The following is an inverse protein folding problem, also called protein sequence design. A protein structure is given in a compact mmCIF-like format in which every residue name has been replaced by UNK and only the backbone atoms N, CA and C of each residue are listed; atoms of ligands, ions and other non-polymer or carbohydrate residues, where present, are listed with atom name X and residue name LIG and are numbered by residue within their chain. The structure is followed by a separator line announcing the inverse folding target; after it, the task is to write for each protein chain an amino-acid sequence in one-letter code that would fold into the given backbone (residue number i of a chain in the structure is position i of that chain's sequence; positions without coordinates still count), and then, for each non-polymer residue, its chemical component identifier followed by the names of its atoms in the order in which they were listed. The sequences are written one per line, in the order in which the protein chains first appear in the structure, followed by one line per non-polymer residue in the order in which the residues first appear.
data_IF_807689344893
#
_entry.id   IF_807689344893
#
_cell.length_a   1.000
_cell.length_b   1.000
_cell.length_c   1.000
_cell.angle_alpha   90.00
_cell.angle_beta   90.00
_cell.angle_gamma   90.00
#
_symmetry.space_group_name_H-M   'P 1'
#
loop_
_entity.id
_entity.type
_entity.pdbx_description
1 polymer ?
#
# COMPACT_ATOMS: atom_id res chain seq x y z
N UNK A 1 -3.23 -2.47 15.37
CA UNK A 1 -1.84 -2.44 15.08
C UNK A 1 -0.70 -2.13 14.52
N UNK A 2 -0.98 -2.71 14.15
CA UNK A 2 0.05 -2.79 12.56
C UNK A 2 -0.01 -0.91 11.91
N UNK A 3 -1.18 -0.45 11.40
CA UNK A 3 -1.75 0.88 11.80
C UNK A 3 -0.75 1.90 12.14
N UNK A 4 -0.94 1.47 13.46
CA UNK A 4 -0.22 2.63 14.54
C UNK A 4 1.10 2.22 14.86
N UNK A 5 1.87 1.39 13.86
CA UNK A 5 3.62 1.39 14.14
C UNK A 5 3.50 2.00 13.20
N UNK A 6 3.32 2.48 11.39
CA UNK A 6 3.56 2.96 10.86
C UNK A 6 2.86 4.61 11.31
N UNK A 7 2.60 5.24 11.34
CA UNK A 7 1.81 6.31 12.28
C UNK A 7 2.46 7.14 13.50
N UNK A 8 2.92 6.73 14.24
CA UNK A 8 3.31 7.13 15.66
C UNK A 8 4.90 6.71 15.95
N UNK A 9 5.61 5.55 14.75
CA UNK A 9 6.70 5.23 14.93
C UNK A 9 7.49 6.53 13.95
N UNK A 10 8.59 7.46 14.28
CA UNK A 10 9.49 8.19 13.78
C UNK A 10 10.51 7.23 13.27
N UNK A 11 11.20 6.77 14.30
CA UNK A 11 12.94 6.04 13.75
C UNK A 11 12.65 4.96 13.24
N UNK A 12 13.50 4.51 12.07
CA UNK A 12 13.67 2.95 11.66
C UNK A 12 13.27 2.05 12.62
N UNK A 13 14.90 1.82 13.74
CA UNK A 13 15.25 0.84 14.11
C UNK A 13 14.28 0.46 15.27
N UNK A 14 13.40 1.81 15.98
CA UNK A 14 12.08 2.07 16.61
C UNK A 14 11.20 0.82 15.53
N UNK A 15 10.80 1.28 14.47
CA UNK A 15 9.64 0.36 13.67
C UNK A 15 10.07 -0.80 13.19
N UNK A 16 11.11 -0.93 12.94
CA UNK A 16 11.85 -2.52 12.63
C UNK A 16 11.38 -3.73 14.06
N UNK A 17 11.61 -3.02 15.47
CA UNK A 17 11.59 -3.62 16.34
C UNK A 17 9.77 -3.96 16.63
N UNK A 18 9.12 -3.02 16.33
CA UNK A 18 7.52 -2.85 16.62
C UNK A 18 6.85 -3.86 15.92
N UNK A 19 7.55 -3.85 14.36
CA UNK A 19 6.96 -4.99 12.88
C UNK A 19 7.30 -6.15 13.35
N UNK A 20 8.58 -6.80 13.60
CA UNK A 20 9.16 -8.05 14.55
C UNK A 20 8.09 -8.59 15.52
N UNK A 21 7.30 -7.39 16.64
CA UNK A 21 6.58 -8.24 17.90
C UNK A 21 5.50 -8.53 16.96
N UNK A 22 5.05 -7.77 16.18
CA UNK A 22 4.08 -7.87 15.58
C UNK A 22 3.61 -9.17 14.88
N UNK A 23 4.68 -9.23 14.45
CA UNK A 23 5.04 -10.64 13.25
C UNK A 23 4.71 -11.84 14.26
N UNK A 24 5.71 -11.55 15.51
CA UNK A 24 5.23 -12.74 16.24
C UNK A 24 3.91 -13.11 16.67
N UNK A 25 3.48 -11.69 17.09
CA UNK A 25 1.64 -12.13 17.63
C UNK A 25 0.88 -12.39 16.66
N UNK A 26 1.15 -11.97 15.35
CA UNK A 26 0.59 -13.06 14.36
C UNK A 26 0.92 -14.32 14.60
N UNK A 27 2.17 -14.88 14.27
CA UNK A 27 2.13 -16.02 14.14
C UNK A 27 1.77 -16.95 15.29
N UNK A 28 1.80 -16.36 16.73
CA UNK A 28 0.98 -17.17 17.82
C UNK A 28 -0.27 -16.86 17.87
N UNK A 29 -0.96 -16.06 17.04
CA UNK A 29 -2.49 -16.02 17.23
C UNK A 29 -3.23 -17.42 16.28
N UNK A 30 -2.53 -18.20 15.49
CA UNK A 30 -2.65 -19.54 15.00
C UNK A 30 -3.66 -18.79 13.60
N UNK A 31 -3.93 -17.72 13.31
CA UNK A 31 -4.99 -17.40 12.31
C UNK A 31 -4.13 -17.58 11.07
N UNK A 32 -4.52 -18.59 10.07
CA UNK A 32 -3.71 -19.12 9.00
C UNK A 32 -4.01 -17.78 7.53
N UNK A 33 -5.02 -16.88 8.13
CA UNK A 33 -5.08 -15.66 6.84
C UNK A 33 -4.02 -14.48 7.33
N UNK A 34 -3.89 -14.33 8.55
CA UNK A 34 -3.03 -13.76 8.84
C UNK A 34 -1.47 -13.44 9.05
N UNK A 35 -1.29 -15.55 9.05
CA UNK A 35 0.12 -16.00 8.04
C UNK A 35 0.58 -15.45 6.70
N UNK A 36 -0.71 -15.55 5.96
CA UNK A 36 -0.29 -15.19 4.59
C UNK A 36 0.24 -14.13 4.04
N UNK A 37 -0.68 -12.53 4.96
CA UNK A 37 -0.49 -11.28 5.02
C UNK A 37 1.04 -10.86 5.95
N UNK A 38 1.10 -11.64 7.16
CA UNK A 38 2.97 -11.91 7.78
C UNK A 38 4.13 -11.82 6.77
N UNK A 39 3.71 -13.37 6.23
CA UNK A 39 4.37 -13.77 4.70
C UNK A 39 5.03 -12.68 3.46
N UNK A 40 4.06 -11.94 3.81
CA UNK A 40 4.10 -11.06 2.57
C UNK A 40 4.99 -9.72 2.99
N UNK A 41 4.78 -9.71 4.08
CA UNK A 41 5.27 -8.17 5.07
C UNK A 41 6.92 -8.53 4.64
N UNK A 42 7.20 -9.71 5.09
CA UNK A 42 8.29 -10.24 5.36
C UNK A 42 9.11 -10.50 3.72
N UNK A 43 8.70 -11.39 3.16
CA UNK A 43 9.22 -10.70 1.26
C UNK A 43 9.50 -9.85 1.30
N UNK A 44 8.85 -8.71 1.18
CA UNK A 44 8.98 -7.18 1.68
C UNK A 44 9.69 -6.35 2.13
N UNK A 45 10.08 -6.63 2.99
CA UNK A 45 10.50 -6.18 4.35
C UNK A 45 11.45 -5.00 4.27
N UNK A 46 12.46 -5.63 3.07
CA UNK A 46 12.97 -4.35 3.09
C UNK A 46 12.56 -2.49 2.25
N UNK A 47 11.41 -2.99 1.61
CA UNK A 47 10.77 -1.73 1.17
C UNK A 47 10.10 -1.34 1.72
N UNK A 48 9.41 -2.01 3.16
CA UNK A 48 8.79 -1.26 3.83
C UNK A 48 9.14 -0.81 4.98
N UNK A 49 10.64 -1.06 5.10
CA UNK A 49 10.75 -0.16 6.41
C UNK A 49 11.61 1.22 5.57
N UNK A 50 11.89 1.40 4.35
CA UNK A 50 12.44 2.28 4.26
C UNK A 50 10.82 3.87 3.81
N UNK A 51 9.83 3.20 4.23
CA UNK A 51 9.01 3.88 4.51
C UNK A 51 9.01 4.85 5.70
N UNK A 52 10.28 4.26 6.82
CA UNK A 52 10.49 5.47 8.08
C UNK A 52 12.00 6.25 7.93
N UNK A 53 11.92 6.27 6.49
CA UNK A 53 13.31 7.17 6.00
C UNK A 53 12.52 8.39 4.99
N UNK A 54 11.78 8.52 4.51
CA UNK A 54 10.70 9.22 3.57
C UNK A 54 9.60 9.44 4.50
N UNK A 55 8.66 8.65 4.50
CA UNK A 55 7.51 8.63 5.04
C UNK A 55 6.80 9.18 3.70
N UNK A 56 7.12 8.98 2.73
CA UNK A 56 6.13 8.98 1.54
C UNK A 56 5.15 7.87 1.85
N UNK A 57 3.52 8.80 1.29
CA UNK A 57 2.34 8.06 1.55
C UNK A 57 1.71 7.30 0.04
N UNK A 58 1.11 6.99 0.08
CA UNK A 58 0.47 6.36 -1.01
C UNK A 58 -1.11 7.08 -1.57
N UNK A 59 -1.11 8.59 -0.48
CA UNK A 59 -2.27 8.83 -1.18
C UNK A 59 -2.47 9.49 -2.12
N UNK A 60 -1.57 10.10 -3.19
CA UNK A 60 -1.46 10.44 -4.09
C UNK A 60 -1.48 9.71 -5.49
N UNK A 61 -1.34 8.37 -5.15
CA UNK A 61 -1.40 7.05 -6.16
C UNK A 61 -3.04 6.63 -6.44
N UNK A 62 -3.06 6.88 -4.65
CA UNK A 62 -4.55 6.18 -4.55
C UNK A 62 -5.74 7.55 -5.09
N UNK A 63 -5.62 8.26 -4.61
CA UNK A 63 -6.51 9.05 -5.44
C UNK A 63 -6.49 9.36 -7.06
N UNK A 64 -5.51 8.79 -7.55
CA UNK A 64 -5.15 8.83 -8.65
C UNK A 64 -6.07 7.57 -9.76
N UNK A 65 -5.61 6.71 -8.63
CA UNK A 65 -6.70 5.24 -8.92
C UNK A 65 -8.01 5.42 -8.78
N UNK A 66 -8.36 6.41 -8.08
CA UNK A 66 -9.93 6.58 -7.45
C UNK A 66 -10.34 7.05 -9.11
N UNK A 67 -9.44 8.38 -9.13
CA UNK A 67 -9.93 9.09 -10.54
C UNK A 67 -9.97 8.22 -11.60
N UNK A 68 -8.62 7.17 -12.21
CA UNK A 68 -9.40 5.89 -13.42
C UNK A 68 -10.10 5.42 -13.29
N UNK A 69 -10.63 4.84 -11.65
CA UNK A 69 -11.90 3.91 -11.79
C UNK A 69 -12.66 4.43 -11.90
N UNK A 70 -13.13 6.15 -11.76
CA UNK A 70 -14.30 7.01 -11.54
C UNK A 70 -14.52 7.12 -13.31
N UNK A 71 -13.33 7.05 -13.87
CA UNK A 71 -13.28 7.39 -15.40
C UNK A 71 -13.43 6.53 -16.28
N UNK A 72 -13.61 5.32 -15.86
CA UNK A 72 -13.38 3.45 -16.39
C UNK A 72 -15.17 3.42 -16.58
N UNK A 73 -16.01 3.56 -15.21
CA UNK A 73 -17.22 3.71 -14.98
C UNK A 73 -17.86 4.23 -15.73
N UNK A 74 -17.91 5.34 -15.73
CA UNK A 74 -18.25 6.25 -16.68
C UNK A 74 -18.66 5.68 -18.08
N UNK A 75 -17.57 5.02 -18.85
CA UNK A 75 -17.50 4.42 -20.11
C UNK A 75 -17.77 2.77 -19.64
N UNK A 76 -18.03 2.55 -18.25
CA UNK A 76 -18.88 1.18 -18.89
C UNK A 76 -18.05 -0.38 -19.15
N UNK A 77 -16.29 0.27 -19.21
CA UNK A 77 -14.65 -0.08 -19.18
C UNK A 77 -14.19 0.32 -20.56
N UNK A 78 -13.34 0.05 -21.13
CA UNK A 78 -12.09 0.27 -21.79
C UNK A 78 -12.37 -0.53 -23.39
N UNK A 79 -12.75 0.15 -24.30
CA UNK A 79 -12.96 -0.06 -25.15
C UNK A 79 -11.74 -0.21 -26.59
N UNK A 80 -11.04 0.90 -26.42
CA UNK A 80 -9.85 1.23 -26.53
C UNK A 80 -9.12 1.90 -25.64
N UNK A 81 -7.89 1.15 -25.75
CA UNK A 81 -6.79 1.29 -24.98
C UNK A 81 -5.99 2.56 -24.94
N UNK A 82 -5.96 2.87 -26.26
CA UNK A 82 -5.11 3.97 -26.63
C UNK A 82 -6.04 5.27 -26.62
N UNK A 83 -7.09 5.80 -27.01
CA UNK A 83 -8.27 6.29 -26.98
C UNK A 83 -7.86 6.94 -25.04
N UNK A 84 -8.17 5.81 -24.70
CA UNK A 84 -8.93 5.59 -22.98
C UNK A 84 -7.30 6.24 -22.41
N UNK A 85 -6.38 6.27 -22.54
CA UNK A 85 -4.99 6.93 -22.27
C UNK A 85 -4.83 8.36 -22.71
N UNK A 86 -5.10 8.22 -23.39
CA UNK A 86 -5.14 9.74 -24.34
C UNK A 86 -6.02 10.50 -23.94
N UNK A 87 -7.05 10.17 -22.87
CA UNK A 87 -8.53 10.66 -22.32
C UNK A 87 -7.90 11.24 -20.96
N UNK A 88 -7.49 9.79 -20.50
CA UNK A 88 -6.84 10.24 -18.90
C UNK A 88 -5.25 11.12 -19.13
N UNK A 89 -4.78 11.29 -20.06
CA UNK A 89 -3.32 12.55 -19.63
C UNK A 89 -4.29 13.69 -20.52
N UNK A 90 -5.49 13.80 -21.33
CA UNK A 90 -5.86 15.30 -21.28
C UNK A 90 -6.70 15.57 -19.37
N UNK A 91 -6.85 14.60 -19.35
CA UNK A 91 -7.72 15.13 -18.01
C UNK A 91 -6.92 15.40 -16.47
N UNK A 92 -6.08 14.79 -16.68
CA UNK A 92 -4.74 14.46 -15.44
C UNK A 92 -3.51 15.10 -15.86
N UNK A 93 -3.18 15.56 -16.53
CA UNK A 93 -2.27 16.36 -17.21
C UNK A 93 -1.77 17.45 -16.65
#
# INVERSE_FOLDING_TARGET
ELSNIFTTTKEKIYGLTRLAKWHEKVRQSGFKSFNTVARSIENHYKTIVNYFDNRSTNASAESFNAKIKAFRAQFRGVRNVEFFLYRLTQLYA
#
